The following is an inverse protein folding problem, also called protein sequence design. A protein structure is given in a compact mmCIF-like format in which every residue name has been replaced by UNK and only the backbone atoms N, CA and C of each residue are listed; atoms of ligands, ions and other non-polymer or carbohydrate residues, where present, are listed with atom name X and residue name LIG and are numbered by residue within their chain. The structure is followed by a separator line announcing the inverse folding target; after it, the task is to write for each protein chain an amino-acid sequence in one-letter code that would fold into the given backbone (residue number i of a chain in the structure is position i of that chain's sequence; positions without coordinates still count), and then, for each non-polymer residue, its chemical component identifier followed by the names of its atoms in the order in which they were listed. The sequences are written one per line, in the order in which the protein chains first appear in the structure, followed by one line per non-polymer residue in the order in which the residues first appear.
data_IF_483677199067
#
_entry.id   IF_483677199067
#
_cell.length_a   1.000
_cell.length_b   1.000
_cell.length_c   1.000
_cell.angle_alpha   90.00
_cell.angle_beta   90.00
_cell.angle_gamma   90.00
#
_symmetry.space_group_name_H-M   'P 1'
#
loop_
_entity.id
_entity.type
_entity.pdbx_description
1 polymer ?
#
# COMPACT_ATOMS: atom_id res chain seq x y z
N UNK A 1 29.52 17.19 3.76
CA UNK A 1 28.64 16.43 3.09
C UNK A 1 27.54 15.52 3.73
N UNK A 2 26.70 15.64 3.65
CA UNK A 2 25.74 14.64 4.29
C UNK A 2 26.10 13.40 3.61
N UNK A 3 26.38 12.24 3.78
CA UNK A 3 25.94 11.20 2.94
C UNK A 3 24.41 10.75 2.84
N UNK A 4 23.68 10.41 1.56
CA UNK A 4 22.95 10.24 1.43
C UNK A 4 22.22 9.25 1.70
N UNK A 5 21.80 8.89 2.75
CA UNK A 5 21.32 7.85 3.30
C UNK A 5 20.27 6.92 2.33
N UNK A 6 20.47 6.34 1.78
CA UNK A 6 19.29 5.17 1.04
C UNK A 6 18.23 5.39 1.31
N UNK A 7 17.26 5.95 1.30
CA UNK A 7 16.16 5.26 2.08
C UNK A 7 15.36 3.51 1.23
N UNK A 8 14.31 3.22 1.52
CA UNK A 8 13.80 1.94 0.31
C UNK A 8 13.36 2.00 -0.62
N UNK A 9 14.39 3.10 -1.49
CA UNK A 9 13.88 3.73 -2.90
C UNK A 9 12.72 3.80 -3.11
N UNK A 10 12.47 4.01 -4.97
CA UNK A 10 10.99 4.09 -4.99
C UNK A 10 10.17 3.46 -4.69
N UNK A 11 8.75 3.46 -4.18
CA UNK A 11 7.66 2.23 -4.37
C UNK A 11 6.73 1.98 -5.99
N UNK A 12 6.46 0.88 -6.15
CA UNK A 12 5.36 1.06 -6.60
C UNK A 12 4.43 1.88 -6.46
N UNK A 13 3.44 2.41 -7.44
CA UNK A 13 2.40 3.07 -6.63
C UNK A 13 0.72 2.73 -7.62
N UNK A 14 -0.08 1.99 -7.08
CA UNK A 14 -1.10 1.90 -7.06
C UNK A 14 -2.26 3.39 -7.03
N UNK A 15 -2.93 3.59 -8.07
CA UNK A 15 -4.25 5.19 -7.51
C UNK A 15 -4.95 4.60 -8.01
N UNK A 16 -6.17 4.73 -7.54
CA UNK A 16 -7.71 4.35 -7.23
C UNK A 16 -8.56 5.76 -8.72
N UNK A 17 -8.80 5.66 -9.48
CA UNK A 17 -9.57 6.72 -9.96
C UNK A 17 -10.60 7.17 -9.22
N UNK A 18 -11.79 6.08 -8.93
CA UNK A 18 -13.32 6.34 -8.56
C UNK A 18 -13.08 5.06 -7.81
N UNK A 19 -14.36 5.22 -6.93
CA UNK A 19 -15.05 4.53 -5.82
C UNK A 19 -15.65 3.10 -6.56
N UNK A 20 -16.05 3.11 -7.69
CA UNK A 20 -17.25 2.26 -8.35
C UNK A 20 -15.87 1.15 -8.76
N UNK A 21 -14.62 1.58 -8.81
CA UNK A 21 -13.78 -0.04 -9.24
C UNK A 21 -13.10 -0.40 -7.71
N UNK A 22 -13.27 -0.05 -6.47
CA UNK A 22 -12.77 -0.82 -5.74
C UNK A 22 -12.66 -2.30 -5.54
N UNK A 23 -13.40 -3.21 -6.15
CA UNK A 23 -13.02 -4.63 -6.11
C UNK A 23 -11.91 -4.64 -6.96
N UNK A 24 -11.99 -4.15 -8.82
CA UNK A 24 -11.02 -4.10 -9.64
C UNK A 24 -9.52 -3.41 -8.86
N UNK A 25 -9.62 -2.38 -8.50
CA UNK A 25 -8.35 -2.39 -7.60
C UNK A 25 -7.90 -3.09 -6.66
N UNK A 26 -8.77 -3.75 -5.97
CA UNK A 26 -7.80 -4.32 -4.85
C UNK A 26 -7.05 -5.67 -5.64
N UNK A 27 -7.72 -6.06 -6.49
CA UNK A 27 -7.71 -7.48 -7.48
C UNK A 27 -6.18 -6.93 -8.25
N UNK A 28 -6.31 -5.74 -8.33
CA UNK A 28 -5.09 -5.35 -9.12
C UNK A 28 -3.49 -5.17 -8.13
N UNK A 29 -4.07 -4.77 -7.09
CA UNK A 29 -2.85 -4.51 -6.32
C UNK A 29 -2.27 -5.75 -5.73
N UNK A 30 -3.54 -6.71 -5.07
CA UNK A 30 -3.39 -7.46 -4.75
C UNK A 30 -2.48 -9.00 -5.64
N UNK A 31 -2.83 -8.70 -7.05
CA UNK A 31 -2.00 -9.52 -7.70
C UNK A 31 -0.22 -9.42 -7.53
N UNK A 32 -0.04 -8.24 -7.80
CA UNK A 32 1.25 -7.71 -8.15
C UNK A 32 1.97 -7.62 -6.40
N UNK A 33 1.37 -7.73 -5.35
CA UNK A 33 2.40 -7.97 -4.03
C UNK A 33 1.82 -9.13 -3.51
N UNK A 34 1.14 -10.00 -3.98
CA UNK A 34 0.90 -11.45 -3.50
C UNK A 34 2.09 -12.08 -3.43
N UNK A 35 2.77 -12.57 -2.22
CA UNK A 35 3.66 -13.77 -2.37
C UNK A 35 5.15 -12.80 -2.00
N UNK A 36 4.82 -10.99 -2.48
CA UNK A 36 6.30 -10.60 -1.84
C UNK A 36 6.13 -9.90 -0.48
N UNK A 37 7.18 -9.84 -0.05
CA UNK A 37 7.25 -9.04 1.48
C UNK A 37 7.46 -7.49 1.56
N UNK A 38 7.29 -6.98 2.30
CA UNK A 38 7.58 -5.54 2.40
C UNK A 38 6.75 -4.54 3.60
N UNK A 39 6.82 -3.20 2.76
CA UNK A 39 6.19 -1.72 3.27
C UNK A 39 4.88 -1.47 2.90
N UNK A 40 3.98 -1.38 3.00
CA UNK A 40 2.38 -0.55 2.60
C UNK A 40 2.03 0.30 2.77
N UNK A 41 1.78 1.53 2.17
CA UNK A 41 1.24 2.69 2.63
C UNK A 41 0.36 2.83 1.87
N UNK A 42 -1.17 3.06 2.53
CA UNK A 42 -2.47 3.01 2.34
C UNK A 42 -2.98 4.27 2.30
N UNK A 43 -3.17 5.26 1.40
CA UNK A 43 -3.53 6.73 1.31
C UNK A 43 -5.22 6.78 1.39
N UNK A 44 -5.41 7.58 2.51
CA UNK A 44 -6.45 8.33 2.25
C UNK A 44 -7.85 7.38 2.23
N UNK A 45 -8.12 6.13 3.23
CA UNK A 45 -9.08 5.59 3.18
C UNK A 45 -10.13 5.47 5.07
N UNK A 46 -9.48 5.83 5.48
CA UNK A 46 -9.99 6.26 7.02
C UNK A 46 -10.68 7.32 7.34
N UNK A 47 -11.40 7.70 8.41
CA UNK A 47 -11.93 8.82 8.91
C UNK A 47 -12.76 9.71 8.23
N UNK A 48 -13.34 10.84 8.66
CA UNK A 48 -14.66 11.67 7.95
C UNK A 48 -13.70 12.11 6.48
N UNK A 49 -14.50 11.96 5.78
CA UNK A 49 -13.68 12.25 4.30
C UNK A 49 -12.64 11.56 3.98
N UNK A 50 -12.18 10.69 4.12
CA UNK A 50 -11.14 10.22 3.52
C UNK A 50 -9.83 10.51 3.91
N UNK A 51 -9.66 10.98 4.92
CA UNK A 51 -8.05 11.66 5.15
C UNK A 51 -7.24 11.35 6.14
N UNK A 52 -7.83 9.83 6.71
CA UNK A 52 -6.82 8.63 7.74
C UNK A 52 -5.73 7.85 6.35
N UNK A 53 -4.74 8.22 6.30
CA UNK A 53 -3.87 7.24 5.60
C UNK A 53 -3.78 5.52 6.94
N UNK A 54 -2.60 4.70 6.72
CA UNK A 54 -2.14 4.12 7.21
C UNK A 54 -0.87 3.20 6.58
N UNK A 55 0.09 3.01 7.52
CA UNK A 55 1.34 2.44 7.20
C UNK A 55 1.41 0.64 7.71
N UNK A 56 2.18 -0.02 7.19
CA UNK A 56 2.11 -1.08 7.64
C UNK A 56 3.31 -2.36 7.03
N UNK A 57 3.80 -3.24 7.60
CA UNK A 57 4.69 -4.31 7.10
C UNK A 57 3.49 -5.20 6.29
N UNK A 58 3.96 -5.69 5.26
CA UNK A 58 3.49 -6.87 4.59
C UNK A 58 4.15 -8.14 4.26
N UNK A 59 3.53 -9.15 4.80
CA UNK A 59 4.25 -10.48 4.88
C UNK A 59 4.32 -11.15 3.64
N UNK A 60 3.41 -10.18 2.72
CA UNK A 60 3.06 -11.29 1.07
C UNK A 60 1.36 -11.97 1.10
N UNK A 61 0.42 -11.41 2.17
CA UNK A 61 -0.65 -12.12 2.44
C UNK A 61 -1.87 -11.13 3.03
N UNK A 62 -1.04 -10.31 4.08
CA UNK A 62 -1.37 -9.67 5.52
C UNK A 62 -0.66 -8.54 5.82
N UNK A 63 -1.26 -7.64 6.23
CA UNK A 63 -0.94 -6.74 7.28
C UNK A 63 -0.70 -7.29 8.32
N UNK A 64 1.12 -6.31 9.60
CA UNK A 64 1.21 -6.45 10.57
C UNK A 64 -0.05 -6.51 12.19
N UNK A 65 -0.95 -4.96 11.29
CA UNK A 65 -1.30 -4.63 12.22
C UNK A 65 -2.89 -3.61 11.55
N UNK A 66 -3.01 -3.74 10.44
CA UNK A 66 -4.09 -3.12 9.19
C UNK A 66 -4.83 -4.11 9.17
N UNK A 67 -6.50 -3.65 8.68
CA UNK A 67 -7.14 -5.25 8.17
C UNK A 67 -6.67 -5.79 6.46
N UNK A 68 -6.36 -6.88 6.35
CA UNK A 68 -5.93 -7.16 4.90
C UNK A 68 -6.69 -5.86 3.67
N UNK A 69 -7.73 -5.49 4.24
CA UNK A 69 -8.45 -5.41 2.55
C UNK A 69 -8.17 -3.35 2.38
N UNK A 70 -7.65 -2.93 3.64
CA UNK A 70 -7.07 -1.79 3.82
C UNK A 70 -6.32 -0.72 2.42
N UNK A 71 -5.89 -1.77 1.57
CA UNK A 71 -4.93 -1.27 0.17
C UNK A 71 -6.40 -0.98 -0.69
N UNK A 72 -7.50 -2.33 -0.48
CA UNK A 72 -8.27 -1.51 -1.52
C UNK A 72 -9.30 -0.72 -1.79
N UNK A 73 -9.25 -0.09 -0.03
CA UNK A 73 -10.33 1.34 0.14
C UNK A 73 -9.13 1.73 -0.25
N UNK A 74 -8.25 2.41 -0.36
CA UNK A 74 -7.25 3.14 -0.09
C UNK A 74 -7.46 4.06 -1.90
N UNK A 75 -7.38 5.27 -1.95
CA UNK A 75 -7.25 6.27 -3.13
C UNK A 75 -5.97 5.72 -3.86
N UNK A 76 -4.73 5.80 -2.71
CA UNK A 76 -3.44 5.39 -3.42
C UNK A 76 -3.04 4.45 -2.58
N UNK A 77 -2.25 3.74 -2.96
CA UNK A 77 -1.56 2.34 -2.40
C UNK A 77 0.03 2.41 -2.90
N UNK A 78 1.14 2.72 -1.92
CA UNK A 78 2.28 2.87 -2.37
C UNK A 78 2.84 1.52 -1.81
N UNK A 79 3.99 0.73 -2.34
CA UNK A 79 4.51 -0.14 -2.02
C UNK A 79 6.37 -0.85 -2.43
N UNK A 80 6.81 -0.75 -1.12
CA UNK A 80 8.01 -0.91 -1.39
C UNK A 80 8.39 -2.39 -0.94
N UNK A 81 8.80 -3.36 -2.28
CA UNK A 81 9.12 -4.63 -2.07
C UNK A 81 10.55 -4.74 -1.04
N UNK A 82 10.78 -5.80 0.19
CA UNK A 82 11.93 -6.02 0.39
C UNK A 82 12.28 -7.10 0.43
N UNK A 83 13.75 -7.32 -0.86
CA UNK A 83 14.62 -8.46 -1.16
C UNK A 83 14.77 -9.11 0.18
N UNK A 84 14.50 -10.72 0.91
CA UNK A 84 15.14 -10.94 1.91
C UNK A 84 16.09 -11.87 1.06
#
# INVERSE_FOLDING_TARGET
MASRRESLGSPTKYIKENREQESAFEERVLKDILNKKGIIFCQNFWGRGEQGDHIDVWDGLNMACGQRNYYGRSKQVWFWEIKV
#
